data_IF_949971275302
#
_entry.id   IF_949971275302
#
_cell.length_a   1.000
_cell.length_b   1.000
_cell.length_c   1.000
_cell.angle_alpha   90.00
_cell.angle_beta   90.00
_cell.angle_gamma   90.00
#
_symmetry.space_group_name_H-M   'P 1'
#
loop_
_entity.id
_entity.type
_entity.pdbx_description
1 polymer ?
#
# COMPACT_ATOMS: atom_id res chain seq x y z
N UNK A 1 -8.50 9.05 -8.34
CA UNK A 1 -7.74 9.66 -7.36
C UNK A 1 -6.43 9.09 -6.52
N UNK A 2 -5.28 9.62 -6.38
CA UNK A 2 -4.49 9.24 -5.51
C UNK A 2 -4.14 10.47 -4.83
N UNK A 3 -4.74 10.95 -3.44
CA UNK A 3 -4.23 12.31 -2.59
C UNK A 3 -2.66 12.84 -1.96
N UNK A 4 -2.41 10.96 -1.55
CA UNK A 4 -1.38 11.33 -0.90
C UNK A 4 -0.69 9.88 -1.11
N UNK A 5 0.96 9.01 -1.09
CA UNK A 5 1.62 8.67 -1.05
C UNK A 5 1.18 7.45 0.26
N UNK A 6 1.45 6.03 -0.07
CA UNK A 6 1.05 4.71 1.05
C UNK A 6 2.20 5.14 1.98
N UNK A 7 3.01 5.81 2.05
CA UNK A 7 4.17 5.92 3.39
C UNK A 7 3.26 7.34 4.17
N UNK A 8 1.83 7.81 3.76
CA UNK A 8 1.52 8.88 4.07
C UNK A 8 0.44 8.34 4.97
N UNK A 9 0.05 6.84 4.82
CA UNK A 9 -1.29 6.17 5.11
C UNK A 9 -0.57 5.97 6.61
N UNK A 10 -1.49 6.28 7.71
CA UNK A 10 -0.96 5.75 9.24
C UNK A 10 -1.39 4.26 9.05
N UNK A 11 -2.33 3.71 8.23
CA UNK A 11 -2.44 2.11 8.69
C UNK A 11 -1.50 1.42 7.38
N UNK A 12 -0.54 2.14 6.38
CA UNK A 12 -0.18 1.41 5.88
C UNK A 12 0.91 0.60 6.15
N UNK A 13 1.29 -0.68 6.02
CA UNK A 13 2.20 -1.36 6.70
C UNK A 13 2.06 -1.98 7.88
N UNK A 14 1.16 -1.23 8.84
CA UNK A 14 1.02 -1.57 10.21
C UNK A 14 -0.10 -2.82 10.32
N UNK A 15 -1.28 -2.03 10.39
CA UNK A 15 -3.02 -2.61 9.93
C UNK A 15 -3.37 -3.37 8.90
N UNK A 16 -3.14 -2.53 7.91
CA UNK A 16 -2.83 -2.26 6.13
C UNK A 16 -2.17 -3.21 5.79
N UNK A 17 -1.77 -4.43 5.84
CA UNK A 17 -1.46 -5.22 5.07
C UNK A 17 -1.86 -6.08 4.03
N UNK A 18 -1.04 -6.93 2.66
CA UNK A 18 -1.47 -7.87 1.94
C UNK A 18 -2.38 -8.92 2.03
N UNK A 19 -2.17 -9.38 3.75
CA UNK A 19 -2.76 -10.34 4.49
C UNK A 19 -3.50 -9.82 5.43
N UNK A 20 -4.28 -8.49 5.53
CA UNK A 20 -5.44 -8.01 6.29
C UNK A 20 -5.36 -6.59 5.70
N UNK A 21 -5.93 -6.56 4.47
CA UNK A 21 -6.10 -5.40 3.09
C UNK A 21 -7.41 -4.54 4.33
N UNK A 22 -6.98 -3.52 4.61
CA UNK A 22 -8.20 -2.74 5.05
C UNK A 22 -8.99 -1.39 3.66
N UNK A 23 -8.27 -1.33 2.50
CA UNK A 23 -8.89 -0.44 1.48
C UNK A 23 -8.32 -1.14 0.12
N UNK A 24 -9.43 -0.91 -0.61
CA UNK A 24 -8.72 -1.35 -2.34
C UNK A 24 -7.61 -1.03 -2.69
N UNK A 25 -6.60 0.03 -2.23
CA UNK A 25 -5.78 0.33 -2.65
C UNK A 25 -4.68 -1.03 -1.96
N UNK A 26 -4.98 -1.61 -0.63
CA UNK A 26 -4.01 -3.10 -0.71
C UNK A 26 -4.65 -4.24 -0.74
N UNK A 27 -5.97 -4.52 -1.36
CA UNK A 27 -6.47 -5.65 -1.49
C UNK A 27 -6.31 -5.76 -3.01
N UNK A 28 -6.05 -4.62 -4.19
CA UNK A 28 -5.67 -4.99 -5.34
C UNK A 28 -4.18 -5.41 -5.27
N UNK A 29 -4.07 -6.59 -6.01
CA UNK A 29 -2.35 -6.68 -6.42
C UNK A 29 -1.66 -5.15 -7.36
N UNK A 30 -2.74 -4.47 -8.90
CA UNK A 30 -2.53 -3.45 -9.20
C UNK A 30 -2.53 -1.96 -8.12
N UNK A 31 -3.20 -2.02 -6.74
CA UNK A 31 -3.26 -1.22 -5.62
C UNK A 31 -1.84 -0.60 -4.75
N UNK A 32 -1.93 0.83 -5.16
CA UNK A 32 -0.49 1.66 -5.14
C UNK A 32 0.07 0.89 -3.48
N UNK A 33 -1.06 0.93 -2.62
CA UNK A 33 -0.22 0.28 -1.92
C UNK A 33 0.35 -1.07 -1.70
N UNK A 34 -0.64 -1.86 -2.41
CA UNK A 34 0.18 -3.43 -2.48
C UNK A 34 1.32 -3.20 -3.35
N UNK A 35 1.35 -2.84 -4.64
CA UNK A 35 2.61 -2.66 -5.01
C UNK A 35 3.88 -1.84 -4.25
N UNK A 36 3.39 -1.01 -3.40
CA UNK A 36 4.32 -0.02 -2.62
C UNK A 36 4.88 -1.07 -1.85
N UNK A 37 4.19 -2.10 -0.85
CA UNK A 37 4.62 -2.97 -0.34
C UNK A 37 5.65 -3.90 -0.77
N UNK A 38 5.33 -4.58 -1.65
CA UNK A 38 5.94 -5.36 -2.36
C UNK A 38 7.47 -4.89 -2.82
N UNK A 39 7.16 -3.93 -3.43
CA UNK A 39 8.23 -3.27 -4.68
C UNK A 39 8.62 -1.67 -3.82
N UNK A 40 8.40 -1.13 -3.26
CA UNK A 40 9.00 0.03 -2.79
C UNK A 40 10.04 0.27 -2.11
N UNK A 41 10.95 -1.13 -1.82
CA UNK A 41 11.81 -1.13 -1.08
C UNK A 41 13.09 -1.48 -2.68
N UNK A 42 12.48 -0.95 -3.91
CA UNK A 42 13.53 -1.30 -5.23
C UNK A 42 13.34 -0.10 -6.06
N UNK A 43 13.18 0.76 -5.31
CA UNK A 43 13.19 2.37 -6.75
C UNK A 43 14.68 2.60 -5.72
N UNK A 44 15.47 2.20 -6.91
CA UNK A 44 17.19 2.93 -6.91
C UNK A 44 17.36 3.91 -8.15
#
# INVERSE_FOLDING_TARGET
QGKVLPTECPLFGKACTPAAPIGPCMVSSEGVCAAWYKYGRHDR
#
